data_IF_612845211600
#
_entry.id   IF_612845211600
#
_cell.length_a   1.000
_cell.length_b   1.000
_cell.length_c   1.000
_cell.angle_alpha   90.00
_cell.angle_beta   90.00
_cell.angle_gamma   90.00
#
_symmetry.space_group_name_H-M   'P 1'
#
loop_
_entity.id
_entity.type
_entity.pdbx_description
1 polymer ?
#
# COMPACT_ATOMS: atom_id res chain seq x y z
N UNK A 1 1.70 2.66 55.90
CA UNK A 1 0.31 2.26 55.25
C UNK A 1 -0.17 3.17 54.05
N UNK A 2 -0.22 3.23 52.74
CA UNK A 2 -1.05 4.16 51.75
C UNK A 2 -0.58 5.19 51.73
N UNK A 3 0.22 5.33 50.31
CA UNK A 3 0.20 6.46 49.02
C UNK A 3 -1.15 6.37 48.34
N UNK A 4 -1.18 7.74 47.84
CA UNK A 4 -1.77 7.92 46.93
C UNK A 4 -3.13 9.49 46.91
N UNK A 5 -3.10 10.22 46.54
CA UNK A 5 -2.91 10.41 44.60
C UNK A 5 -2.70 11.89 44.73
N UNK A 6 -2.97 12.90 43.57
CA UNK A 6 -3.18 12.63 42.41
C UNK A 6 -2.15 13.52 41.34
N UNK A 7 -1.35 13.08 40.12
CA UNK A 7 -0.85 13.21 39.04
C UNK A 7 -1.82 13.96 37.98
N UNK A 8 -2.18 14.96 37.54
CA UNK A 8 -2.99 15.80 36.93
C UNK A 8 -2.01 15.72 35.70
N UNK A 9 -2.84 15.47 34.25
CA UNK A 9 -2.49 14.20 33.59
C UNK A 9 -0.72 15.22 31.79
N UNK A 10 -0.34 14.30 31.77
CA UNK A 10 0.95 14.85 30.66
C UNK A 10 0.10 14.65 29.38
N UNK A 11 0.37 15.58 28.95
CA UNK A 11 0.61 15.18 27.17
C UNK A 11 0.18 14.68 26.89
N UNK A 12 -0.92 15.57 25.99
CA UNK A 12 -1.68 15.21 24.35
C UNK A 12 -0.84 15.49 22.96
N UNK A 13 0.20 15.71 23.08
CA UNK A 13 0.71 15.81 21.80
C UNK A 13 0.44 14.62 21.23
N UNK A 14 -0.70 15.19 20.38
CA UNK A 14 -1.66 14.29 18.59
C UNK A 14 -1.01 14.89 18.09
N UNK A 15 0.68 14.05 17.65
CA UNK A 15 1.50 13.78 16.51
C UNK A 15 0.91 12.98 16.14
N UNK A 16 0.12 13.02 15.19
CA UNK A 16 0.01 11.63 14.07
C UNK A 16 1.34 12.26 13.27
N UNK A 17 2.52 10.69 13.56
CA UNK A 17 3.56 10.68 13.00
C UNK A 17 3.29 10.89 11.53
N UNK A 18 3.95 11.55 10.98
CA UNK A 18 4.31 11.50 9.37
C UNK A 18 4.78 9.94 9.25
N UNK A 19 3.64 9.06 8.52
CA UNK A 19 3.91 7.79 8.12
C UNK A 19 5.38 7.96 6.90
N UNK A 20 6.38 7.39 7.18
CA UNK A 20 7.64 7.74 6.53
C UNK A 20 7.77 8.27 5.27
N UNK A 21 7.74 9.47 5.01
CA UNK A 21 7.40 9.59 3.56
C UNK A 21 7.87 8.62 2.56
N UNK A 22 7.92 7.64 1.86
CA UNK A 22 9.13 6.85 0.61
C UNK A 22 9.92 7.85 -0.30
N UNK A 23 11.13 7.77 -0.77
CA UNK A 23 11.80 8.71 -1.32
C UNK A 23 11.45 8.52 -2.83
N UNK A 24 10.13 7.93 -2.82
CA UNK A 24 9.25 7.88 -4.44
C UNK A 24 8.63 8.83 -4.37
N UNK A 25 8.84 9.71 -5.91
CA UNK A 25 8.23 10.43 -6.52
C UNK A 25 6.30 9.96 -6.90
N UNK A 26 5.61 11.02 -6.74
CA UNK A 26 4.15 10.49 -6.89
C UNK A 26 3.34 11.06 -8.46
N UNK A 27 3.11 9.95 -9.02
CA UNK A 27 2.70 10.33 -10.28
C UNK A 27 1.69 9.94 -10.73
N UNK A 28 0.85 10.62 -11.40
CA UNK A 28 -0.70 11.05 -11.81
C UNK A 28 -0.84 9.50 -12.85
N UNK A 29 -2.22 8.55 -13.03
CA UNK A 29 -2.28 8.37 -13.97
C UNK A 29 -4.08 7.95 -14.39
N UNK A 30 -4.29 7.65 -15.34
CA UNK A 30 -5.53 7.64 -16.05
C UNK A 30 -5.68 6.47 -16.48
N UNK A 31 -6.57 5.30 -15.70
CA UNK A 31 -6.69 3.93 -16.28
C UNK A 31 -8.81 3.66 -15.91
N UNK A 32 -9.29 2.85 -16.26
CA UNK A 32 -10.61 2.26 -16.15
C UNK A 32 -11.85 3.58 -15.78
N UNK A 33 -11.32 4.67 -16.72
CA UNK A 33 -12.03 6.46 -16.15
C UNK A 33 -12.03 6.62 -14.39
N UNK A 34 -11.01 6.04 -13.45
CA UNK A 34 -10.35 6.52 -12.56
C UNK A 34 -9.08 7.08 -12.21
N UNK A 35 -8.75 7.84 -11.70
CA UNK A 35 -7.58 9.08 -11.65
C UNK A 35 -6.92 8.00 -10.27
N UNK A 36 -5.87 7.62 -10.75
CA UNK A 36 -4.78 6.92 -9.68
C UNK A 36 -3.83 7.59 -9.11
N UNK A 37 -3.11 7.84 -8.27
CA UNK A 37 -2.15 8.17 -7.73
C UNK A 37 -0.74 7.21 -7.20
N UNK A 38 -0.07 7.15 -7.84
CA UNK A 38 1.27 6.21 -7.76
C UNK A 38 2.65 6.52 -6.93
N UNK A 39 3.03 5.55 -6.36
CA UNK A 39 4.34 5.49 -6.09
C UNK A 39 5.25 4.57 -7.01
N UNK A 40 4.41 4.00 -7.50
CA UNK A 40 5.53 3.30 -8.31
C UNK A 40 5.28 3.84 -10.24
N UNK A 41 6.59 3.56 -10.60
CA UNK A 41 6.50 3.99 -12.06
C UNK A 41 5.63 3.36 -12.66
N UNK A 42 4.58 3.54 -13.56
CA UNK A 42 3.45 3.04 -14.13
C UNK A 42 3.64 3.99 -15.66
N UNK A 43 4.45 3.55 -16.64
CA UNK A 43 4.57 3.80 -18.21
C UNK A 43 3.68 3.20 -19.15
N UNK A 44 3.02 2.14 -18.81
CA UNK A 44 2.27 1.27 -19.23
C UNK A 44 0.29 1.87 -19.04
N UNK A 45 0.22 3.21 -18.39
CA UNK A 45 -0.83 4.16 -18.51
C UNK A 45 -0.66 5.12 -18.61
N UNK A 46 -1.25 6.31 -19.29
CA UNK A 46 -1.84 7.12 -19.16
C UNK A 46 -1.37 8.45 -18.36
N UNK A 47 -0.49 9.12 -18.44
CA UNK A 47 -0.24 9.88 -17.51
C UNK A 47 -0.87 11.08 -17.21
N UNK A 48 -1.46 11.75 -16.30
CA UNK A 48 -2.68 12.75 -16.29
C UNK A 48 -1.87 14.21 -15.49
N UNK A 49 -2.32 15.46 -15.07
CA UNK A 49 -2.13 15.93 -14.69
C UNK A 49 -2.41 16.00 -13.08
N UNK A 50 -2.06 15.77 -11.83
CA UNK A 50 -2.28 15.85 -10.72
C UNK A 50 -3.67 16.18 -10.16
N UNK A 51 -4.89 15.39 -9.92
CA UNK A 51 -6.23 15.29 -9.39
C UNK A 51 -6.17 14.43 -7.76
N UNK A 52 -7.76 14.29 -7.83
CA UNK A 52 -8.12 14.17 -6.86
C UNK A 52 -7.91 12.34 -7.03
N UNK A 53 -7.26 11.73 -6.34
CA UNK A 53 -6.93 10.45 -6.81
C UNK A 53 -8.50 9.22 -6.53
N UNK A 54 -9.32 8.58 -7.10
CA UNK A 54 -10.10 7.58 -6.75
C UNK A 54 -9.14 6.51 -6.42
N UNK A 55 -7.94 6.24 -6.84
CA UNK A 55 -7.10 5.21 -6.12
C UNK A 55 -5.87 5.67 -5.86
N UNK A 56 -5.39 4.93 -4.49
CA UNK A 56 -4.07 5.56 -4.26
C UNK A 56 -3.07 3.93 -4.00
N UNK A 57 -1.88 3.84 -4.45
CA UNK A 57 -1.08 3.49 -4.45
C UNK A 57 0.33 3.53 -3.98
N UNK A 58 0.66 3.33 -2.86
CA UNK A 58 1.98 3.79 -1.42
C UNK A 58 2.97 2.54 -1.84
N UNK A 59 4.30 2.68 -1.72
CA UNK A 59 5.15 2.21 -0.89
C UNK A 59 5.24 2.35 0.21
N UNK A 60 5.95 0.83 1.20
CA UNK A 60 5.58 1.10 2.47
C UNK A 60 5.72 -0.44 3.17
N UNK A 61 5.73 -0.95 3.95
CA UNK A 61 5.71 -1.65 5.01
C UNK A 61 4.41 -1.89 4.74
N UNK A 62 3.77 -3.17 4.91
CA UNK A 62 2.51 -3.76 5.44
C UNK A 62 2.38 -4.65 6.23
N UNK A 63 1.41 -4.41 6.69
CA UNK A 63 1.50 -5.49 8.02
C UNK A 63 0.42 -6.83 7.57
N UNK A 64 1.17 -8.07 7.99
CA UNK A 64 0.34 -8.79 6.93
C UNK A 64 0.69 -10.03 8.07
N UNK A 65 0.05 -10.47 9.11
CA UNK A 65 0.84 -11.39 9.99
C UNK A 65 0.05 -13.39 9.62
N UNK A 66 1.72 -13.71 9.58
CA UNK A 66 1.27 -15.48 9.32
C UNK A 66 0.75 -15.38 7.43
N UNK A 67 1.15 -14.42 7.03
CA UNK A 67 1.38 -14.54 5.22
C UNK A 67 2.46 -15.78 5.18
N UNK A 68 1.97 -16.51 4.52
CA UNK A 68 2.92 -18.15 4.42
C UNK A 68 2.98 -18.34 2.45
N UNK A 69 4.46 -17.99 2.26
CA UNK A 69 4.36 -18.33 0.26
C UNK A 69 4.27 -20.10 0.04
N UNK A 70 3.87 -20.51 -0.56
CA UNK A 70 3.41 -21.34 -1.18
C UNK A 70 3.74 -21.44 -2.78
N UNK A 71 5.21 -22.41 -2.88
CA UNK A 71 5.71 -22.24 -4.33
C UNK A 71 5.75 -20.67 -4.63
N UNK A 72 6.28 -20.05 -3.88
CA UNK A 72 7.00 -18.69 -4.74
C UNK A 72 5.17 -17.81 -4.44
N UNK A 73 4.58 -18.31 -3.83
CA UNK A 73 3.14 -16.94 -3.54
C UNK A 73 2.26 -16.89 -2.83
N UNK A 74 1.91 -15.98 -2.26
CA UNK A 74 0.64 -16.34 -1.18
C UNK A 74 -0.39 -15.59 -1.52
N UNK A 75 -2.10 -15.44 -1.13
CA UNK A 75 -2.88 -15.35 -1.49
C UNK A 75 -3.41 -15.63 -0.08
N UNK A 76 -4.37 -14.29 0.30
CA UNK A 76 -5.37 -14.52 1.63
C UNK A 76 -6.47 -13.36 0.88
N UNK A 77 -7.50 -13.67 1.47
CA UNK A 77 -8.61 -12.58 0.90
C UNK A 77 -9.44 -12.84 2.31
N UNK A 78 -9.69 -11.08 2.49
CA UNK A 78 -10.21 -11.15 3.62
C UNK A 78 -11.79 -10.44 3.44
N UNK A 79 -12.74 -10.08 4.22
CA UNK A 79 -13.70 -9.21 3.91
C UNK A 79 -13.05 -7.99 2.95
N UNK A 80 -12.07 -7.17 3.87
CA UNK A 80 -12.23 -5.59 3.83
C UNK A 80 -10.46 -5.71 3.30
N UNK A 81 -9.41 -6.79 3.16
CA UNK A 81 -8.51 -6.81 2.73
C UNK A 81 -7.84 -7.70 2.24
N UNK A 82 -7.31 -7.31 0.86
CA UNK A 82 -6.67 -8.80 0.30
C UNK A 82 -5.05 -8.58 0.35
N UNK A 83 -4.63 -10.08 0.42
CA UNK A 83 -3.44 -9.65 0.14
C UNK A 83 -3.14 -10.38 -0.63
N UNK A 84 -1.95 -10.21 -1.69
CA UNK A 84 -1.33 -11.07 -2.58
C UNK A 84 0.51 -10.86 -2.49
N UNK A 85 1.51 -11.82 -2.33
CA UNK A 85 2.63 -11.92 -2.77
C UNK A 85 3.35 -12.64 -3.48
N UNK A 86 4.50 -12.53 -4.02
CA UNK A 86 5.53 -12.91 -5.18
C UNK A 86 6.82 -12.69 -4.43
N UNK A 87 7.56 -14.04 -4.06
CA UNK A 87 8.70 -14.24 -3.42
C UNK A 87 9.42 -13.05 -3.89
N UNK A 88 9.26 -12.78 -5.51
CA UNK A 88 10.41 -12.13 -6.14
C UNK A 88 10.02 -10.87 -6.60
N UNK A 89 9.11 -10.41 -6.15
CA UNK A 89 8.12 -9.07 -6.43
C UNK A 89 8.45 -8.58 -4.77
N UNK A 90 7.34 -8.74 -4.33
CA UNK A 90 7.46 -8.79 -2.92
C UNK A 90 5.85 -8.30 -2.62
N UNK A 91 5.31 -7.70 -1.79
CA UNK A 91 3.81 -8.31 -1.00
C UNK A 91 2.57 -6.74 -1.42
N UNK A 92 1.43 -7.07 -1.67
CA UNK A 92 0.37 -6.27 -1.83
C UNK A 92 -0.51 -6.17 -1.13
N UNK A 93 -1.10 -5.52 -0.44
CA UNK A 93 -2.51 -5.20 0.51
C UNK A 93 -3.15 -4.15 -0.10
N UNK A 94 -4.37 -4.71 -1.07
CA UNK A 94 -5.38 -4.19 -1.10
C UNK A 94 -6.68 -3.79 0.33
N UNK A 95 -7.24 -2.21 0.44
CA UNK A 95 -7.95 -1.95 1.28
C UNK A 95 -8.33 -0.86 0.97
N UNK A 96 -9.48 -0.65 2.05
CA UNK A 96 -11.23 0.28 1.68
C UNK A 96 -11.22 0.60 0.18
N UNK A 97 -10.96 -0.92 -0.82
CA UNK A 97 -11.59 -0.97 -2.06
C UNK A 97 -10.71 0.31 -3.36
N UNK A 98 -10.27 1.02 -2.58
CA UNK A 98 -9.58 2.28 -3.39
C UNK A 98 -7.70 2.64 -2.77
N UNK A 99 -7.27 1.24 -1.99
CA UNK A 99 -6.17 1.92 -1.29
C UNK A 99 -5.08 0.24 -1.74
N UNK A 100 -3.97 0.35 -2.18
CA UNK A 100 -3.02 -0.62 -2.47
C UNK A 100 -1.73 -0.13 -1.86
N UNK A 101 -1.17 -0.90 -0.96
CA UNK A 101 -0.12 -0.56 -0.26
C UNK A 101 0.80 -1.66 -0.75
N UNK A 102 2.17 -1.27 -0.90
CA UNK A 102 2.65 -2.25 -1.24
C UNK A 102 4.68 -2.27 -0.63
N UNK A 103 4.80 -3.40 -0.25
CA UNK A 103 5.76 -3.83 0.41
C UNK A 103 7.13 -4.48 -0.76
N UNK A 104 7.55 -3.43 -1.10
CA UNK A 104 9.15 -4.57 -2.86
C UNK A 104 9.56 -5.05 -2.05
N UNK A 105 10.05 -6.29 -2.55
CA UNK A 105 11.46 -6.90 -2.19
C UNK A 105 12.88 -5.53 -2.35
N UNK A 106 13.69 -5.73 -1.40
CA UNK A 106 14.70 -5.05 -1.59
C UNK A 106 15.45 -4.92 -3.42
N UNK A 107 15.50 -3.92 -3.46
CA UNK A 107 16.12 -3.54 -4.95
C UNK A 107 15.48 -3.98 -6.09
N UNK A 108 14.30 -4.34 -6.27
CA UNK A 108 13.71 -4.74 -7.60
C UNK A 108 13.12 -3.72 -8.01
N UNK A 109 12.91 -3.59 -8.96
CA UNK A 109 13.12 -2.81 -10.41
C UNK A 109 11.01 -2.61 -10.50
N UNK A 110 10.61 -1.22 -10.45
CA UNK A 110 9.27 -0.61 -10.39
C UNK A 110 8.69 -1.58 -12.47
N UNK A 111 9.12 -2.17 -13.04
CA UNK A 111 8.84 -2.92 -13.93
C UNK A 111 8.19 -3.91 -13.82
N UNK A 112 9.13 -4.98 -12.73
CA UNK A 112 8.52 -6.09 -11.96
C UNK A 112 7.32 -5.79 -11.10
N UNK A 113 7.36 -4.86 -10.22
CA UNK A 113 6.14 -4.48 -9.32
C UNK A 113 4.80 -3.91 -10.52
N UNK A 114 5.17 -3.62 -11.32
CA UNK A 114 4.00 -3.43 -12.15
C UNK A 114 3.26 -4.45 -12.99
N UNK A 115 4.14 -5.45 -12.76
CA UNK A 115 3.35 -6.96 -13.56
C UNK A 115 2.05 -7.24 -12.68
N UNK A 116 2.38 -7.65 -11.61
CA UNK A 116 1.32 -8.14 -10.62
C UNK A 116 0.43 -6.96 -10.23
N UNK A 117 1.10 -5.98 -10.25
CA UNK A 117 0.52 -4.73 -9.90
C UNK A 117 -0.74 -4.29 -10.34
N UNK A 118 -0.54 -4.31 -12.40
CA UNK A 118 -1.62 -4.01 -13.47
C UNK A 118 -2.64 -4.93 -13.63
N UNK A 119 -2.16 -6.36 -13.45
CA UNK A 119 -2.92 -7.57 -13.60
C UNK A 119 -3.49 -7.99 -12.19
N UNK A 120 -3.08 -8.81 -11.64
CA UNK A 120 -4.19 -9.75 -10.76
C UNK A 120 -4.49 -8.58 -9.64
N UNK A 121 -3.52 -7.54 -9.08
CA UNK A 121 -3.67 -6.58 -7.88
C UNK A 121 -5.09 -5.36 -8.56
N UNK A 122 -4.83 -5.18 -8.97
CA UNK A 122 -6.02 -4.26 -9.97
C UNK A 122 -7.38 -5.07 -10.50
N UNK A 123 -6.82 -5.95 -10.96
CA UNK A 123 -8.31 -6.91 -11.30
C UNK A 123 -9.28 -7.30 -9.73
N UNK A 124 -8.55 -7.25 -8.66
CA UNK A 124 -8.95 -7.79 -7.40
C UNK A 124 -9.73 -6.31 -6.79
N UNK A 125 -8.96 -4.96 -7.28
CA UNK A 125 -9.15 -3.81 -6.20
C UNK A 125 -10.85 -3.54 -7.25
N UNK A 126 -10.58 -3.59 -8.16
CA UNK A 126 -11.92 -3.58 -9.31
C UNK A 126 -13.11 -4.31 -9.52
N UNK A 127 -13.06 -4.96 -8.92
CA UNK A 127 -14.45 -6.26 -8.74
C UNK A 127 -15.41 -6.31 -7.43
#
# INVERSE_FOLDING_TARGET
MSINGSLAPALRQNSAEPVEKSGRERRFYRAYGLTIRSEVALPELEATAPAEPDIVIAVGPIDHPGLQLVAGTAFRFEPARQYLAWEAVGAFLISDARRIDIEPVPGIDDQLIAFPLLGPVMALLLH
#
